data_IF_089697867716
#
_entry.id   IF_089697867716
#
_cell.length_a   1.000
_cell.length_b   1.000
_cell.length_c   1.000
_cell.angle_alpha   90.00
_cell.angle_beta   90.00
_cell.angle_gamma   90.00
#
_symmetry.space_group_name_H-M   'P 1'
#
loop_
_entity.id
_entity.type
_entity.pdbx_description
1 polymer ?
#
# COMPACT_ATOMS: atom_id res chain seq x y z
N UNK A 1 -18.97 -34.38 -28.53
CA UNK A 1 -19.07 -36.11 -27.70
C UNK A 1 -19.19 -35.44 -25.68
N UNK A 2 -19.82 -34.87 -25.41
CA UNK A 2 -20.00 -34.32 -24.41
C UNK A 2 -19.89 -35.17 -22.97
N UNK A 3 -18.87 -35.62 -22.19
CA UNK A 3 -18.99 -36.33 -20.75
C UNK A 3 -20.34 -35.36 -20.12
N UNK A 4 -21.93 -36.70 -19.76
CA UNK A 4 -22.01 -36.34 -19.09
C UNK A 4 -22.07 -36.08 -17.74
N UNK A 5 -21.60 -34.60 -17.32
CA UNK A 5 -21.65 -34.17 -15.70
C UNK A 5 -22.40 -35.36 -14.62
N UNK A 6 -21.34 -35.71 -14.02
CA UNK A 6 -22.12 -36.49 -12.75
C UNK A 6 -22.36 -35.64 -12.05
N UNK A 7 -24.06 -36.01 -11.29
CA UNK A 7 -24.54 -34.85 -10.91
C UNK A 7 -23.89 -35.11 -9.15
N UNK A 8 -23.59 -33.83 -8.83
CA UNK A 8 -22.90 -34.29 -7.30
C UNK A 8 -23.25 -34.67 -6.20
N UNK A 9 -24.36 -34.79 -6.35
CA UNK A 9 -25.86 -35.31 -5.25
C UNK A 9 -25.62 -37.22 -5.44
N UNK A 10 -24.93 -37.98 -6.74
CA UNK A 10 -25.11 -38.96 -6.79
C UNK A 10 -23.63 -39.57 -6.53
N UNK A 11 -22.03 -38.75 -6.73
CA UNK A 11 -20.61 -38.98 -5.95
C UNK A 11 -21.08 -39.47 -4.41
N UNK A 12 -20.49 -40.64 -4.97
CA UNK A 12 -20.03 -41.46 -3.46
C UNK A 12 -19.21 -40.66 -2.47
N UNK A 13 -18.23 -39.76 -2.73
CA UNK A 13 -17.27 -39.36 -2.65
C UNK A 13 -18.01 -38.00 -1.58
N UNK A 14 -19.11 -37.62 -2.44
CA UNK A 14 -19.87 -36.36 -1.87
C UNK A 14 -20.76 -36.76 -0.68
N UNK A 15 -21.46 -37.84 -0.98
CA UNK A 15 -22.43 -38.76 -0.16
C UNK A 15 -21.60 -38.93 1.33
N UNK A 16 -20.64 -39.75 1.33
CA UNK A 16 -19.41 -40.22 2.37
C UNK A 16 -19.13 -38.75 2.52
N UNK A 17 -18.67 -37.86 2.53
CA UNK A 17 -18.54 -36.77 3.35
C UNK A 17 -19.62 -36.01 3.89
N UNK A 18 -20.65 -35.95 3.02
CA UNK A 18 -21.65 -35.39 3.77
C UNK A 18 -22.22 -36.05 4.68
N UNK A 19 -21.76 -37.59 4.89
CA UNK A 19 -22.11 -38.18 6.62
C UNK A 19 -21.12 -38.15 7.22
N UNK A 20 -20.30 -37.09 7.36
CA UNK A 20 -19.04 -36.47 8.21
C UNK A 20 -19.47 -35.47 8.36
N UNK A 21 -20.50 -34.72 7.90
CA UNK A 21 -21.24 -33.56 8.63
C UNK A 21 -21.53 -33.40 10.26
N UNK A 22 -21.15 -32.96 10.77
CA UNK A 22 -21.27 -32.57 12.38
C UNK A 22 -22.04 -31.17 12.66
N UNK A 23 -22.62 -30.83 13.11
CA UNK A 23 -23.04 -29.65 13.74
C UNK A 23 -21.77 -28.62 14.52
N UNK A 24 -21.54 -26.94 13.71
CA UNK A 24 -20.24 -26.75 13.59
C UNK A 24 -20.63 -26.21 15.29
N UNK A 25 -19.38 -26.32 16.02
CA UNK A 25 -19.62 -25.92 17.58
C UNK A 25 -20.00 -24.30 17.55
N UNK A 26 -20.62 -24.33 18.15
CA UNK A 26 -21.50 -22.85 18.71
C UNK A 26 -20.54 -21.64 19.03
N UNK A 27 -18.95 -21.67 19.07
CA UNK A 27 -18.24 -21.11 19.38
C UNK A 27 -17.22 -20.69 17.96
N UNK A 28 -17.76 -21.40 17.01
CA UNK A 28 -16.89 -21.50 15.74
C UNK A 28 -16.71 -20.22 15.06
N UNK A 29 -17.90 -19.62 15.00
CA UNK A 29 -18.37 -18.63 14.08
C UNK A 29 -17.17 -17.55 15.08
N UNK A 30 -17.45 -17.42 16.60
CA UNK A 30 -16.22 -16.33 17.58
C UNK A 30 -14.85 -16.63 16.86
N UNK A 31 -14.41 -17.72 16.31
CA UNK A 31 -13.20 -17.94 16.33
C UNK A 31 -12.70 -17.78 15.22
N UNK A 32 -13.75 -17.85 13.97
CA UNK A 32 -13.16 -17.84 13.15
C UNK A 32 -13.21 -16.34 12.00
N UNK A 33 -14.59 -15.57 12.39
CA UNK A 33 -14.58 -14.58 11.72
C UNK A 33 -14.08 -13.31 12.31
N UNK A 34 -13.59 -12.53 11.20
CA UNK A 34 -13.28 -11.01 11.02
C UNK A 34 -14.28 -10.64 11.74
N UNK A 35 -13.96 -9.59 12.70
CA UNK A 35 -14.32 -8.09 13.08
C UNK A 35 -14.14 -6.62 12.53
N UNK A 36 -15.32 -6.32 12.08
CA UNK A 36 -15.71 -5.11 11.36
C UNK A 36 -15.80 -3.69 12.16
N UNK A 37 -15.14 -2.82 12.28
CA UNK A 37 -15.62 -1.55 12.53
C UNK A 37 -15.25 -0.20 11.98
N UNK A 38 -16.27 0.97 12.17
CA UNK A 38 -15.77 1.95 11.41
C UNK A 38 -14.81 2.94 12.49
N UNK A 39 -13.88 3.59 11.75
CA UNK A 39 -13.14 5.00 12.09
C UNK A 39 -13.13 6.10 11.24
N UNK A 40 -12.88 7.33 12.04
CA UNK A 40 -12.56 8.39 11.30
C UNK A 40 -11.05 7.89 10.54
N UNK A 41 -10.97 8.52 9.38
CA UNK A 41 -9.56 8.52 8.30
C UNK A 41 -9.37 9.42 8.70
N UNK A 42 -7.94 9.81 7.58
CA UNK A 42 -7.18 11.37 7.23
C UNK A 42 -8.02 12.14 6.37
N UNK A 43 -9.17 10.91 5.58
CA UNK A 43 -8.79 11.83 4.14
C UNK A 43 -10.07 12.66 4.30
N UNK A 44 -10.47 13.41 3.62
CA UNK A 44 -11.87 14.25 3.56
C UNK A 44 -13.18 13.92 2.39
N UNK A 45 -14.62 14.63 3.01
CA UNK A 45 -15.26 14.04 1.79
C UNK A 45 -15.97 12.70 2.16
N UNK A 46 -16.25 12.33 0.92
CA UNK A 46 -17.04 10.54 1.18
C UNK A 46 -15.82 9.53 1.52
N UNK A 47 -14.93 10.21 1.83
CA UNK A 47 -13.69 9.04 2.21
C UNK A 47 -13.08 9.74 3.64
N UNK A 48 -13.99 10.15 4.17
CA UNK A 48 -13.72 10.56 5.76
C UNK A 48 -14.37 9.89 6.65
N UNK A 49 -14.68 8.11 6.34
CA UNK A 49 -14.55 7.39 7.47
C UNK A 49 -14.70 6.05 6.67
N UNK A 50 -13.91 5.31 7.47
CA UNK A 50 -13.20 4.11 6.91
C UNK A 50 -13.65 2.82 7.42
N UNK A 51 -13.77 2.11 6.03
CA UNK A 51 -14.13 0.55 7.42
C UNK A 51 -12.91 0.20 7.63
N UNK A 52 -12.89 -0.96 8.17
CA UNK A 52 -11.69 -1.68 9.08
C UNK A 52 -12.17 -3.35 9.50
N UNK A 53 -11.36 -3.67 8.46
CA UNK A 53 -11.61 -5.58 9.20
C UNK A 53 -10.58 -5.58 9.75
N UNK A 54 -10.61 -7.15 10.71
CA UNK A 54 -9.23 -7.17 11.60
C UNK A 54 -9.57 -8.57 12.08
N UNK A 55 -8.93 -9.32 12.63
CA UNK A 55 -8.59 -10.81 12.92
C UNK A 55 -7.62 -10.77 14.11
N UNK A 56 -7.80 -11.95 14.85
CA UNK A 56 -6.65 -12.26 15.84
C UNK A 56 -5.08 -11.92 15.94
N UNK A 57 -4.40 -12.09 13.83
CA UNK A 57 -3.55 -11.82 14.10
C UNK A 57 -2.98 -9.92 13.65
N UNK A 58 -4.26 -9.28 13.66
CA UNK A 58 -4.59 -7.94 13.14
C UNK A 58 -4.99 -7.14 12.26
N UNK A 59 -4.78 -5.86 12.10
CA UNK A 59 -5.91 -5.73 10.77
C UNK A 59 -5.65 -6.25 9.60
N UNK A 60 -6.66 -6.48 9.15
CA UNK A 60 -6.74 -7.12 7.59
C UNK A 60 -7.05 -6.77 6.27
N UNK A 61 -7.66 -5.55 6.81
CA UNK A 61 -8.76 -4.73 5.37
C UNK A 61 -8.87 -3.31 5.79
N UNK A 62 -8.64 -2.17 5.22
CA UNK A 62 -9.30 -0.63 5.31
C UNK A 62 -9.67 -0.22 3.81
N UNK A 63 -10.95 -0.07 3.78
CA UNK A 63 -11.49 0.84 2.66
C UNK A 63 -12.40 2.17 3.03
N UNK A 64 -12.45 2.97 2.49
CA UNK A 64 -13.08 4.23 2.75
C UNK A 64 -14.29 4.37 1.48
N UNK A 65 -15.03 4.79 1.62
CA UNK A 65 -16.23 5.29 0.59
C UNK A 65 -17.10 3.85 -0.10
N UNK A 66 -17.32 3.13 0.91
CA UNK A 66 -17.67 1.63 0.36
C UNK A 66 -19.19 1.82 1.42
N UNK A 67 -20.27 1.27 1.02
CA UNK A 67 -21.39 0.39 2.03
C UNK A 67 -21.21 -0.47 2.57
N UNK A 68 -21.77 -0.80 3.45
CA UNK A 68 -20.97 -2.40 4.27
C UNK A 68 -21.34 -3.45 3.65
N UNK A 69 -22.31 -3.42 2.85
CA UNK A 69 -22.89 -4.54 1.84
C UNK A 69 -21.22 -4.70 0.92
N UNK A 70 -20.98 -4.04 0.10
CA UNK A 70 -19.93 -3.71 -0.54
C UNK A 70 -18.91 -3.71 -0.13
N UNK A 71 -18.27 -3.58 1.52
CA UNK A 71 -16.88 -3.71 1.94
C UNK A 71 -17.02 -5.35 2.36
N UNK A 72 -18.21 -5.97 2.83
CA UNK A 72 -18.37 -7.31 3.34
C UNK A 72 -18.18 -8.26 2.16
N UNK A 73 -18.44 -8.00 0.70
CA UNK A 73 -17.99 -8.71 -0.08
C UNK A 73 -16.88 -8.38 -0.70
N UNK A 74 -16.16 -7.63 -0.56
CA UNK A 74 -14.55 -7.15 -1.02
C UNK A 74 -13.82 -8.26 -0.10
N UNK A 75 -14.38 -8.37 0.86
CA UNK A 75 -13.41 -9.02 2.14
C UNK A 75 -13.87 -10.18 1.88
N UNK A 76 -14.71 -10.54 1.73
CA UNK A 76 -15.18 -12.29 1.93
C UNK A 76 -14.51 -12.77 0.31
N UNK A 77 -14.59 -11.72 -0.35
CA UNK A 77 -13.51 -12.44 -1.82
C UNK A 77 -12.43 -12.51 -1.75
N UNK A 78 -11.60 -11.64 -0.89
CA UNK A 78 -10.52 -12.03 -0.64
C UNK A 78 -10.11 -12.85 0.51
N UNK A 79 -10.81 -12.99 1.81
CA UNK A 79 -10.36 -14.20 2.91
C UNK A 79 -11.22 -14.62 3.13
N UNK A 80 -12.51 -15.18 2.65
CA UNK A 80 -13.32 -16.63 2.14
C UNK A 80 -13.68 -16.73 3.89
N UNK A 81 -13.78 -15.23 5.12
CA UNK A 81 -14.33 -15.01 5.99
C UNK A 81 -14.90 -14.80 6.60
N UNK A 82 -16.51 -14.55 7.45
CA UNK A 82 -17.43 -14.39 8.13
C UNK A 82 -16.90 -12.88 8.65
N UNK A 83 -17.50 -11.61 8.41
CA UNK A 83 -17.48 -11.24 9.04
C UNK A 83 -18.46 -10.46 9.92
N UNK A 84 -18.19 -10.21 11.38
CA UNK A 84 -19.42 -9.39 12.31
C UNK A 84 -18.47 -7.84 12.50
N UNK A 85 -19.57 -7.06 13.18
CA UNK A 85 -19.82 -6.35 14.05
C UNK A 85 -18.47 -6.12 15.12
N UNK A 86 -17.59 -4.80 15.47
CA UNK A 86 -17.32 -4.96 16.86
C UNK A 86 -17.07 -3.17 16.98
N UNK A 87 -17.64 -3.09 18.25
CA UNK A 87 -17.77 -2.02 19.01
C UNK A 87 -16.55 -1.09 19.04
N UNK A 88 -15.32 -1.39 19.22
CA UNK A 88 -13.93 -0.79 19.34
C UNK A 88 -12.96 -1.63 18.26
N UNK A 89 -12.18 -0.75 17.93
CA UNK A 89 -10.95 -0.95 16.93
C UNK A 89 -10.15 -1.72 18.06
N UNK A 90 -8.76 -2.43 16.83
CA UNK A 90 -7.63 -2.45 17.80
C UNK A 90 -7.36 -1.32 18.60
N UNK A 91 -6.09 -1.82 19.74
CA UNK A 91 -5.56 -0.66 20.17
C UNK A 91 -4.57 -0.06 19.34
N UNK A 92 -4.38 1.21 19.27
CA UNK A 92 -3.27 1.52 18.05
C UNK A 92 -3.84 2.03 16.70
N UNK A 93 -4.93 1.49 16.49
CA UNK A 93 -5.30 1.88 15.07
C UNK A 93 -5.38 3.20 14.76
N UNK A 94 -5.94 4.32 15.21
CA UNK A 94 -5.76 5.47 14.93
C UNK A 94 -4.73 6.08 15.26
N UNK A 95 -3.97 6.01 15.91
CA UNK A 95 -2.39 6.56 16.06
C UNK A 95 -1.84 6.32 15.09
N UNK A 96 -1.71 4.64 14.66
CA UNK A 96 -1.39 4.46 13.13
C UNK A 96 -1.79 5.03 12.22
N UNK A 97 -2.84 5.08 11.42
CA UNK A 97 -3.80 5.83 10.64
C UNK A 97 -3.31 7.44 10.19
N UNK A 98 -2.74 8.31 11.69
CA UNK A 98 -2.97 9.35 11.52
C UNK A 98 -0.78 9.42 11.51
N UNK A 99 -0.56 8.72 11.87
CA UNK A 99 1.09 8.32 11.03
C UNK A 99 1.39 8.34 10.07
N UNK A 100 0.43 7.49 9.21
CA UNK A 100 0.86 6.61 8.19
C UNK A 100 1.52 5.52 8.02
N UNK A 101 1.34 4.29 9.50
CA UNK A 101 2.46 3.25 9.08
C UNK A 101 1.91 2.59 10.46
N UNK A 102 1.83 1.37 10.47
CA UNK A 102 1.22 0.72 11.52
C UNK A 102 2.08 0.53 13.01
N UNK A 103 3.03 1.48 13.10
CA UNK A 103 4.22 0.95 14.60
C UNK A 103 4.13 -0.45 15.34
N UNK A 104 3.44 -0.36 16.48
CA UNK A 104 3.37 -1.50 17.18
C UNK A 104 2.28 -2.28 16.55
N UNK A 105 1.10 -1.94 15.70
CA UNK A 105 0.08 -2.65 15.29
C UNK A 105 -0.04 -3.42 14.88
N UNK A 106 -0.33 -4.68 14.96
CA UNK A 106 -0.06 -5.96 13.78
C UNK A 106 -1.08 -5.60 12.73
N UNK A 107 -0.52 -6.35 11.29
CA UNK A 107 -1.03 -5.98 9.92
C UNK A 107 -1.18 -7.99 9.99
N UNK A 108 -2.30 -8.13 9.55
CA UNK A 108 -3.07 -9.35 8.84
C UNK A 108 -2.48 -9.30 7.63
N UNK A 109 -1.40 -9.69 6.92
CA UNK A 109 -1.49 -9.66 5.60
C UNK A 109 -0.83 -11.24 4.96
N UNK A 110 -1.50 -11.99 6.07
CA UNK A 110 -2.03 -13.72 5.11
C UNK A 110 -2.29 -13.39 4.00
N UNK A 111 -2.47 -14.45 2.68
CA UNK A 111 -2.93 -14.86 1.71
C UNK A 111 -2.03 -13.65 0.48
N UNK A 112 -1.32 -12.87 1.19
CA UNK A 112 -0.20 -11.98 -0.11
C UNK A 112 0.59 -13.54 -0.71
N UNK A 113 0.98 -13.14 -1.86
CA UNK A 113 2.35 -13.49 -2.72
C UNK A 113 3.54 -13.38 -1.98
N UNK A 114 4.27 -14.27 -2.36
CA UNK A 114 5.94 -13.17 -1.60
C UNK A 114 6.05 -12.02 -2.62
N UNK A 115 5.83 -11.90 -3.58
CA UNK A 115 5.83 -10.77 -4.48
C UNK A 115 5.24 -9.86 -3.67
N UNK A 116 4.08 -9.99 -3.62
CA UNK A 116 2.72 -8.77 -3.31
C UNK A 116 3.23 -8.49 -1.69
N UNK A 117 3.49 -9.35 -0.78
CA UNK A 117 4.74 -8.94 0.46
C UNK A 117 5.58 -8.14 0.32
N UNK A 118 6.82 -8.74 -0.55
CA UNK A 118 7.85 -7.58 -0.95
C UNK A 118 7.48 -6.62 -1.22
N UNK A 119 6.84 -5.86 -2.53
CA UNK A 119 6.46 -5.04 -2.84
C UNK A 119 5.68 -4.19 -1.48
N UNK A 120 4.48 -4.89 -0.92
CA UNK A 120 3.96 -4.34 0.52
C UNK A 120 5.69 -3.46 1.64
N UNK A 121 6.25 -4.29 1.48
CA UNK A 121 7.09 -4.44 2.82
C UNK A 121 8.47 -3.16 2.09
N UNK A 122 8.19 -2.81 0.76
CA UNK A 122 9.02 -1.69 0.08
C UNK A 122 8.36 -0.34 0.06
N UNK A 123 7.13 -0.47 -0.25
CA UNK A 123 6.04 0.78 0.28
C UNK A 123 5.99 1.11 1.81
N UNK A 124 5.93 0.20 2.44
CA UNK A 124 5.87 0.46 3.82
C UNK A 124 7.55 0.90 4.72
N UNK A 125 8.85 0.91 3.81
CA UNK A 125 9.67 1.77 3.67
C UNK A 125 9.90 2.89 3.80
N UNK A 126 8.83 3.81 2.98
CA UNK A 126 9.01 4.56 2.53
C UNK A 126 8.56 5.88 3.53
N UNK A 127 9.46 6.66 4.01
CA UNK A 127 9.40 7.69 5.12
C UNK A 127 7.96 8.61 4.56
N UNK A 128 7.30 8.94 5.82
CA UNK A 128 6.38 10.29 5.95
C UNK A 128 6.82 11.25 5.28
N UNK A 129 6.57 12.16 4.18
CA UNK A 129 6.60 13.54 3.43
C UNK A 129 8.19 12.54 2.60
N UNK A 130 8.16 11.42 1.78
CA UNK A 130 8.64 11.16 0.74
C UNK A 130 7.85 10.17 -0.32
N UNK A 131 8.46 10.57 -1.27
CA UNK A 131 7.65 9.51 -2.49
C UNK A 131 9.19 9.12 -3.04
N UNK A 132 8.43 7.98 -3.71
CA UNK A 132 9.60 6.80 -4.39
C UNK A 132 8.71 6.26 -5.82
N UNK A 133 9.52 6.45 -6.94
CA UNK A 133 8.74 5.78 -8.01
C UNK A 133 8.30 4.40 -7.92
N UNK A 134 7.39 3.84 -9.08
CA UNK A 134 7.55 2.58 -9.10
C UNK A 134 8.55 1.43 -9.18
N UNK A 135 9.11 2.20 -10.08
CA UNK A 135 10.87 1.43 -10.46
C UNK A 135 11.70 1.47 -9.12
N UNK A 136 11.66 2.19 -8.46
CA UNK A 136 12.18 2.08 -7.06
C UNK A 136 11.42 0.87 -6.02
N UNK A 137 10.04 0.79 -5.94
CA UNK A 137 9.75 -0.59 -5.37
C UNK A 137 10.39 -1.54 -5.75
N UNK A 138 10.16 -1.79 -7.79
CA UNK A 138 10.00 -2.67 -8.24
C UNK A 138 11.89 -3.39 -7.87
N UNK A 139 12.68 -2.42 -7.55
CA UNK A 139 14.20 -2.84 -7.55
C UNK A 139 14.36 -3.23 -6.19
N UNK A 140 13.78 -2.77 -4.77
CA UNK A 140 13.37 -2.95 -3.16
C UNK A 140 12.87 -4.06 -3.02
N UNK A 141 11.94 -4.61 -4.08
CA UNK A 141 11.10 -5.91 -4.02
C UNK A 141 12.18 -7.02 -4.89
N UNK A 142 13.21 -6.58 -5.39
CA UNK A 142 14.21 -8.03 -5.97
C UNK A 142 13.85 -8.01 -7.09
N UNK A 143 12.84 -7.46 -8.19
CA UNK A 143 11.86 -7.41 -9.16
C UNK A 143 12.17 -6.15 -10.14
N UNK A 144 13.15 -5.93 -10.25
CA UNK A 144 13.34 -4.95 -10.86
C UNK A 144 12.93 -4.57 -12.66
N UNK A 145 12.71 -5.66 -13.35
CA UNK A 145 12.02 -5.18 -14.81
C UNK A 145 10.36 -5.51 -14.29
N UNK A 146 9.91 -5.39 -13.26
CA UNK A 146 8.69 -6.20 -12.82
C UNK A 146 7.47 -4.47 -12.55
N UNK A 147 8.18 -3.22 -13.03
CA UNK A 147 7.35 -2.03 -12.82
C UNK A 147 5.55 -2.08 -12.80
N UNK A 148 5.35 -2.68 -13.25
CA UNK A 148 3.67 -2.80 -14.10
C UNK A 148 3.17 -3.62 -13.14
N UNK A 149 3.87 -4.93 -12.95
CA UNK A 149 3.11 -5.96 -11.86
C UNK A 149 2.89 -5.21 -9.84
N UNK A 150 4.09 -4.57 -9.62
CA UNK A 150 4.00 -3.48 -8.72
C UNK A 150 3.23 -2.69 -8.81
N UNK A 151 2.38 -1.99 -9.85
CA UNK A 151 1.55 -1.21 -9.85
C UNK A 151 0.27 -1.54 -9.33
N UNK A 152 -0.14 -2.92 -9.97
CA UNK A 152 -0.86 -4.43 -9.44
C UNK A 152 -0.94 -4.18 -8.46
N UNK A 153 0.10 -4.92 -7.82
CA UNK A 153 0.21 -5.60 -6.25
C UNK A 153 -0.36 -4.02 -4.92
N UNK A 154 0.37 -3.29 -5.80
CA UNK A 154 0.20 -1.71 -4.81
C UNK A 154 -1.55 -0.96 -4.79
N UNK A 155 -2.13 -1.46 -6.04
CA UNK A 155 -3.77 -1.10 -5.79
C UNK A 155 -4.26 -2.02 -5.32
N UNK A 156 -4.01 -3.36 -5.13
CA UNK A 156 -3.98 -4.27 -3.96
C UNK A 156 -3.66 -4.73 -2.94
N UNK A 157 -3.44 -3.46 -2.63
CA UNK A 157 -3.42 -3.19 -0.78
C UNK A 157 -4.13 -3.47 -0.11
N UNK A 158 -4.00 -4.81 0.84
CA UNK A 158 -4.86 -4.51 1.49
C UNK A 158 -5.63 -3.41 2.98
N UNK A 159 -4.31 -2.96 3.29
CA UNK A 159 -4.55 -1.87 4.26
C UNK A 159 -3.40 -0.80 4.06
N UNK A 160 -4.32 -0.36 2.68
CA UNK A 160 -4.05 1.32 2.49
C UNK A 160 -3.70 2.45 4.02
N UNK A 161 -3.13 3.01 3.68
CA UNK A 161 -2.77 4.20 4.77
C UNK A 161 -1.85 3.91 5.91
N UNK A 162 -1.96 2.51 6.15
CA UNK A 162 -1.13 1.51 7.29
C UNK A 162 -0.03 1.46 6.58
N UNK A 163 0.52 0.65 5.04
CA UNK A 163 0.82 0.24 4.24
C UNK A 163 0.43 1.57 3.38
N UNK A 164 1.75 2.62 3.17
CA UNK A 164 1.59 3.81 2.97
C UNK A 164 2.02 3.56 0.84
N UNK A 165 1.24 3.11 0.23
CA UNK A 165 1.08 3.23 -1.14
C UNK A 165 0.74 4.64 -1.89
N UNK A 166 0.17 5.48 -1.25
CA UNK A 166 -0.03 6.69 -1.69
C UNK A 166 0.94 7.59 -1.75
N UNK A 167 2.52 7.01 -1.36
CA UNK A 167 3.96 7.99 -1.29
C UNK A 167 4.63 6.93 -2.43
N UNK A 168 3.74 6.04 -3.57
CA UNK A 168 4.51 5.43 -4.76
C UNK A 168 3.95 6.28 -6.24
N UNK A 169 4.77 6.86 -6.62
CA UNK A 169 4.50 7.78 -7.58
C UNK A 169 4.83 7.45 -8.64
N UNK A 170 4.69 7.99 -10.37
CA UNK A 170 5.44 7.81 -11.36
C UNK A 170 6.80 8.03 -11.14
N UNK A 171 7.76 7.98 -12.03
CA UNK A 171 9.11 7.85 -12.23
C UNK A 171 9.29 9.70 -12.64
N UNK A 172 8.13 10.46 -13.20
CA UNK A 172 8.16 11.70 -13.81
C UNK A 172 7.86 12.80 -12.28
N UNK A 173 7.77 12.27 -10.88
CA UNK A 173 6.87 12.90 -9.77
C UNK A 173 6.02 12.36 -9.65
N UNK A 174 4.89 12.71 -11.14
CA UNK A 174 3.50 12.46 -11.20
C UNK A 174 2.85 11.43 -9.92
N UNK A 175 1.98 12.22 -8.96
CA UNK A 175 1.33 10.90 -8.29
C UNK A 175 0.55 9.65 -8.79
N UNK A 176 -0.02 9.62 -10.27
CA UNK A 176 -0.33 8.45 -10.70
C UNK A 176 -1.87 8.49 -9.53
N UNK A 177 -2.43 6.56 -10.23
CA UNK A 177 -3.29 6.34 -9.81
C UNK A 177 -3.28 5.63 -7.97
N UNK A 178 -4.70 6.12 -7.27
CA UNK A 178 -5.44 5.31 -5.95
C UNK A 178 -6.06 4.96 -6.06
N UNK A 179 -6.17 4.29 -4.97
CA UNK A 179 -7.36 3.40 -4.73
C UNK A 179 -8.42 4.38 -3.67
N UNK A 180 -8.09 5.15 -3.58
CA UNK A 180 -9.39 5.82 -2.82
C UNK A 180 -9.38 7.38 -3.76
N UNK A 181 -8.95 6.97 -5.13
CA UNK A 181 -8.59 8.75 -6.14
C UNK A 181 -8.01 9.02 -6.30
N UNK A 182 -7.45 9.67 -7.08
CA UNK A 182 -6.04 10.72 -7.33
C UNK A 182 -6.20 12.01 -6.71
N UNK A 183 -7.15 12.61 -5.60
CA UNK A 183 -7.22 13.80 -4.61
C UNK A 183 -7.06 13.61 -3.63
N UNK A 184 -7.74 11.82 -3.12
CA UNK A 184 -6.93 11.76 -1.68
C UNK A 184 -5.69 11.49 -1.99
N UNK A 185 -5.08 10.62 -2.86
CA UNK A 185 -3.51 10.40 -2.66
C UNK A 185 -2.83 12.07 -2.79
N UNK A 186 -3.31 12.77 -3.33
CA UNK A 186 -2.70 14.46 -3.35
C UNK A 186 -2.82 15.13 -2.07
N UNK A 187 -3.92 14.82 -1.39
CA UNK A 187 -4.59 15.30 -0.14
C UNK A 187 -3.47 14.55 0.72
N UNK A 188 -3.45 13.46 0.76
CA UNK A 188 -2.10 12.72 1.80
C UNK A 188 -1.05 13.10 1.91
N UNK A 189 -0.56 13.44 0.54
CA UNK A 189 0.73 13.84 -0.12
C UNK A 189 1.35 15.18 0.90
N UNK A 190 -0.02 15.91 0.31
CA UNK A 190 0.34 17.54 1.31
C UNK A 190 0.32 17.52 2.45
N UNK A 191 -0.59 16.66 2.78
CA UNK A 191 -0.60 16.49 4.98
C UNK A 191 0.64 15.62 5.51
N UNK A 192 1.23 15.37 4.31
CA UNK A 192 2.99 15.05 4.96
C UNK A 192 4.01 16.07 4.44
N UNK A 193 3.97 16.91 4.15
CA UNK A 193 4.16 17.80 3.50
C UNK A 193 5.43 17.36 2.71
N UNK A 194 4.08 17.36 1.57
CA UNK A 194 5.03 16.88 0.49
C UNK A 194 5.09 18.06 -0.89
N UNK A 195 5.58 19.01 -1.30
CA UNK A 195 5.64 19.88 -2.32
C UNK A 195 5.25 19.52 -3.62
N UNK A 196 4.12 19.30 -4.00
CA UNK A 196 3.60 18.59 -5.59
C UNK A 196 3.93 19.42 -6.41
N UNK A 197 4.18 20.91 -6.77
CA UNK A 197 4.17 21.71 -7.31
C UNK A 197 5.74 21.91 -7.41
N UNK A 198 6.69 21.77 -6.77
CA UNK A 198 7.84 21.87 -6.43
C UNK A 198 8.35 20.78 -7.38
N UNK A 199 7.65 19.09 -6.82
CA UNK A 199 8.20 17.84 -7.81
C UNK A 199 7.79 18.04 -9.06
N UNK A 200 6.72 18.76 -9.65
CA UNK A 200 6.46 19.01 -10.70
C UNK A 200 7.03 19.73 -11.53
N UNK A 201 7.54 20.64 -10.92
CA UNK A 201 8.46 22.03 -11.44
C UNK A 201 9.53 21.73 -11.81
N UNK A 202 10.16 20.51 -10.96
CA UNK A 202 11.92 20.08 -11.26
C UNK A 202 11.79 19.19 -12.02
N UNK A 203 10.16 18.26 -12.56
CA UNK A 203 10.11 17.20 -13.71
C UNK A 203 9.82 17.85 -15.07
N UNK A 204 9.40 19.21 -14.93
CA UNK A 204 9.51 20.18 -16.16
C UNK A 204 10.48 20.07 -16.65
N UNK A 205 11.78 20.80 -15.62
CA UNK A 205 13.10 21.23 -16.03
C UNK A 205 13.90 20.06 -16.28
N UNK A 206 13.18 18.66 -16.06
CA UNK A 206 14.04 17.65 -16.30
C UNK A 206 14.84 16.85 -15.54
N UNK A 207 14.38 17.34 -13.87
CA UNK A 207 15.21 17.27 -12.86
C UNK A 207 14.49 16.38 -11.77
N UNK A 208 15.05 15.32 -12.41
CA UNK A 208 13.77 13.80 -11.28
C UNK A 208 15.01 13.78 -10.38
N UNK A 209 16.30 14.00 -10.12
CA UNK A 209 17.05 13.86 -9.09
C UNK A 209 17.97 15.12 -8.93
N UNK A 210 18.01 15.60 -7.58
CA UNK A 210 18.87 16.52 -7.24
C UNK A 210 20.10 16.17 -6.22
N UNK A 211 21.07 16.36 -6.86
CA UNK A 211 22.43 16.38 -6.16
C UNK A 211 22.39 17.56 -5.70
N UNK A 212 23.24 17.74 -4.30
CA UNK A 212 24.29 18.34 -3.99
C UNK A 212 25.97 18.57 -4.05
N UNK A 213 26.37 19.76 -4.92
CA UNK A 213 27.41 19.91 -4.98
C UNK A 213 28.22 19.68 -4.06
N UNK A 214 28.14 20.37 -2.71
CA UNK A 214 28.46 20.48 -1.91
C UNK A 214 29.06 19.17 -0.88
N UNK A 215 28.02 17.98 -1.25
CA UNK A 215 28.27 16.39 -0.47
C UNK A 215 28.79 15.68 -2.00
N UNK A 216 28.53 15.53 -2.66
CA UNK A 216 28.31 14.87 -4.03
C UNK A 216 27.61 13.90 -4.02
N UNK A 217 26.17 13.80 -3.57
CA UNK A 217 24.91 12.93 -3.39
C UNK A 217 24.16 13.27 -4.14
N UNK A 218 23.51 12.24 -4.83
CA UNK A 218 22.34 12.30 -5.88
C UNK A 218 21.01 12.13 -4.72
N UNK A 219 20.03 12.48 -4.62
CA UNK A 219 18.57 11.98 -4.20
C UNK A 219 17.35 12.18 -4.97
N UNK A 220 16.07 11.41 -4.58
CA UNK A 220 15.22 11.94 -5.20
C UNK A 220 14.92 13.07 -4.81
N UNK A 221 13.65 14.04 -5.44
CA UNK A 221 13.65 15.28 -5.03
C UNK A 221 12.64 15.42 -3.31
N UNK A 222 12.41 14.38 -2.88
CA UNK A 222 11.17 14.42 -1.74
C UNK A 222 12.22 13.73 -0.86
N UNK A 223 13.31 13.25 -0.80
CA UNK A 223 14.23 12.78 0.31
C UNK A 223 14.91 13.90 1.07
N UNK A 224 14.45 13.58 2.27
CA UNK A 224 15.14 14.47 3.56
C UNK A 224 16.14 14.97 3.35
N UNK A 225 17.63 14.09 3.00
CA UNK A 225 18.76 15.05 2.60
C UNK A 225 18.40 16.03 1.59
N UNK A 226 17.88 15.62 0.43
CA UNK A 226 17.83 17.08 -0.63
C UNK A 226 16.92 17.91 -0.45
N UNK A 227 16.38 17.91 0.68
CA UNK A 227 15.17 18.62 1.23
C UNK A 227 16.16 20.14 1.91
N UNK A 228 17.38 19.45 2.83
CA UNK A 228 18.17 20.53 3.18
C UNK A 228 19.39 21.45 2.42
N UNK A 229 19.14 20.69 0.97
CA UNK A 229 20.62 21.25 0.49
C UNK A 229 20.12 22.82 0.26
N UNK A 230 20.49 23.58 -0.19
CA UNK A 230 20.53 25.47 -0.49
C UNK A 230 20.10 25.54 -2.28
N UNK A 231 19.39 25.92 -2.25
CA UNK A 231 18.93 26.04 -3.74
C UNK A 231 20.33 26.36 -4.99
N UNK A 232 21.17 27.29 -4.39
CA UNK A 232 22.79 27.66 -4.75
C UNK A 232 23.46 26.30 -5.28
N UNK A 233 23.44 25.40 -4.44
CA UNK A 233 24.23 23.82 -4.45
C UNK A 233 23.06 22.69 -4.64
N UNK A 234 22.11 23.30 -5.44
CA UNK A 234 21.50 21.76 -6.06
C UNK A 234 21.84 21.96 -7.71
N UNK A 235 21.99 20.21 -7.98
CA UNK A 235 22.09 20.40 -9.18
C UNK A 235 20.75 19.40 -9.49
N UNK A 236 19.86 19.40 -10.76
CA UNK A 236 19.33 18.61 -11.47
C UNK A 236 19.97 17.56 -12.42
N UNK A 237 19.12 16.29 -12.50
CA UNK A 237 19.89 15.30 -13.19
C UNK A 237 18.16 14.29 -13.47
N UNK A 238 18.31 14.22 -14.87
CA UNK A 238 17.12 13.37 -15.39
C UNK A 238 17.26 12.20 -15.06
N UNK A 239 18.55 11.19 -14.76
CA UNK A 239 18.92 9.98 -14.39
C UNK A 239 19.82 9.76 -13.74
N UNK A 240 19.89 8.54 -12.99
CA UNK A 240 21.36 8.09 -11.78
C UNK A 240 22.62 8.00 -12.76
N UNK A 241 22.40 7.64 -13.68
CA UNK A 241 23.54 7.35 -14.81
C UNK A 241 24.23 8.81 -15.21
N UNK A 242 23.51 9.90 -15.37
CA UNK A 242 23.84 11.33 -15.28
C UNK A 242 24.91 11.77 -14.91
N UNK A 243 23.79 11.50 -13.48
CA UNK A 243 24.78 11.92 -11.76
C UNK A 243 25.77 11.17 -11.54
N UNK A 244 25.83 10.26 -12.46
CA UNK A 244 27.35 9.17 -11.61
C UNK A 244 27.85 9.74 -12.55
N UNK A 245 28.23 10.07 -14.35
CA UNK A 245 28.69 10.92 -14.58
C UNK A 245 29.60 11.42 -14.56
N UNK A 246 28.98 12.51 -13.89
CA UNK A 246 29.15 14.15 -13.10
C UNK A 246 29.57 13.72 -11.96
N UNK A 247 30.21 12.80 -11.50
CA UNK A 247 31.10 12.78 -10.12
C UNK A 247 30.29 12.03 -9.10
N UNK A 248 29.02 12.33 -8.89
CA UNK A 248 28.15 12.25 -7.81
C UNK A 248 27.45 10.84 -7.83
N UNK A 249 27.17 10.86 -6.26
CA UNK A 249 27.26 8.94 -5.13
C UNK A 249 26.08 8.77 -5.13
N UNK A 250 25.34 8.28 -5.64
CA UNK A 250 23.70 7.64 -5.15
C UNK A 250 23.18 7.66 -3.45
N UNK A 251 22.76 8.49 -2.96
CA UNK A 251 22.28 8.78 -1.33
C UNK A 251 21.72 7.49 -0.75
N UNK A 252 22.35 7.07 0.45
CA UNK A 252 22.30 5.66 1.11
C UNK A 252 20.81 5.78 1.73
N UNK A 253 20.10 7.14 1.42
CA UNK A 253 18.30 6.90 2.47
C UNK A 253 17.87 6.95 1.27
N UNK A 254 17.69 7.53 0.29
CA UNK A 254 16.66 7.28 -0.65
C UNK A 254 16.80 6.32 -1.90
N UNK A 255 18.33 5.89 -1.82
CA UNK A 255 18.47 4.35 -2.95
C UNK A 255 18.40 5.28 -4.17
N UNK A 256 18.53 6.39 -5.21
CA UNK A 256 17.85 6.52 -6.18
C UNK A 256 18.49 5.12 -7.25
N UNK A 257 17.69 5.37 -8.28
CA UNK A 257 17.65 3.89 -9.23
C UNK A 257 17.82 4.62 -10.61
#
# INVERSE_FOLDING_TARGET
MTDPATDPATDPLVQALSGLAADAPGTLLERIAARRVHVPGPLPGEHADLQVAFTDQGVAFVRAGLDEHEFARAFRARFARPLLPADRPPAGLLPALRAGRPGALRLDLRGLSDFEAAVLRAAAAIPRGQTRPYAWIARQAGHPRAVRAVGTALGRNPVPLLIPCHRVTRSDGTPGRYIFGDAAKQHLLRAENVDLDQVADLARQGALLIASDTTGIVCYPTCADARRITPAHRHGFRTLAAARAAGYRPCRHCHPA
#
